data_IF_722987067437
#
_entry.id   IF_722987067437
#
_cell.length_a   1.000
_cell.length_b   1.000
_cell.length_c   1.000
_cell.angle_alpha   90.00
_cell.angle_beta   90.00
_cell.angle_gamma   90.00
#
_symmetry.space_group_name_H-M   'P 1'
#
loop_
_entity.id
_entity.type
_entity.pdbx_description
1 polymer ?
#
# COMPACT_ATOMS: atom_id res chain seq x y z
N UNK A 1 44.77 -24.86 64.80
CA UNK A 1 43.94 -24.39 64.76
C UNK A 1 43.72 -24.00 63.15
N UNK A 2 42.82 -24.40 61.87
CA UNK A 2 41.82 -24.89 62.10
C UNK A 2 40.58 -23.07 61.99
N UNK A 3 40.77 -23.07 60.75
CA UNK A 3 39.71 -23.24 59.68
C UNK A 3 39.32 -22.61 58.23
N UNK A 4 38.96 -23.52 57.33
CA UNK A 4 38.98 -23.21 56.02
C UNK A 4 37.17 -22.87 56.33
N UNK A 5 36.71 -21.87 55.16
CA UNK A 5 35.32 -21.87 54.89
C UNK A 5 35.73 -21.43 53.09
N UNK A 6 35.20 -22.28 52.62
CA UNK A 6 35.29 -22.29 51.32
C UNK A 6 33.32 -21.54 51.23
N UNK A 7 32.98 -20.30 50.06
CA UNK A 7 31.92 -20.00 49.60
C UNK A 7 31.75 -19.87 48.46
N UNK A 8 30.76 -21.07 47.65
CA UNK A 8 30.60 -20.76 46.27
C UNK A 8 29.55 -19.74 45.73
N UNK A 9 29.51 -18.64 44.83
CA UNK A 9 28.64 -18.53 44.60
C UNK A 9 28.60 -18.29 43.02
N UNK A 10 27.80 -19.02 42.58
CA UNK A 10 27.66 -19.33 41.21
C UNK A 10 26.35 -18.34 40.97
N UNK A 11 27.01 -17.10 39.88
CA UNK A 11 25.59 -16.28 39.53
C UNK A 11 25.48 -16.28 38.02
N UNK A 12 24.84 -17.19 37.61
CA UNK A 12 23.62 -16.73 36.29
C UNK A 12 24.32 -16.29 35.06
N UNK A 13 23.57 -17.29 34.03
CA UNK A 13 23.90 -16.56 32.20
C UNK A 13 22.74 -15.68 32.77
N UNK A 14 22.81 -14.47 32.35
CA UNK A 14 21.90 -13.60 31.74
C UNK A 14 22.12 -13.84 30.58
N UNK A 15 20.58 -13.81 30.50
CA UNK A 15 20.48 -14.17 28.31
C UNK A 15 20.57 -12.43 27.77
N UNK A 16 21.13 -12.43 26.83
CA UNK A 16 21.18 -11.57 25.65
C UNK A 16 20.27 -12.14 24.69
N UNK A 17 19.42 -12.85 25.05
CA UNK A 17 17.87 -13.19 23.87
C UNK A 17 18.38 -11.56 22.76
N UNK A 18 18.29 -12.37 21.58
CA UNK A 18 19.13 -11.42 20.61
C UNK A 18 17.65 -10.49 20.14
N UNK A 19 17.96 -9.01 20.77
CA UNK A 19 16.97 -8.34 19.75
C UNK A 19 17.63 -7.48 18.09
N UNK A 20 17.27 -8.59 17.71
CA UNK A 20 17.95 -8.38 16.00
C UNK A 20 17.55 -7.13 15.34
N UNK A 21 18.89 -6.32 15.47
CA UNK A 21 18.80 -4.95 14.88
C UNK A 21 18.10 -4.76 13.31
N UNK A 22 16.70 -4.70 13.57
CA UNK A 22 15.88 -4.58 12.34
C UNK A 22 15.50 -2.99 12.05
N UNK A 23 16.42 -2.00 12.60
CA UNK A 23 16.08 -0.78 12.66
C UNK A 23 16.64 -0.46 12.04
N UNK A 24 18.44 -0.37 12.02
CA UNK A 24 19.10 0.02 11.27
C UNK A 24 19.52 -0.34 9.79
N UNK A 25 18.85 -0.96 9.05
CA UNK A 25 18.86 -1.24 7.51
C UNK A 25 18.10 -0.34 6.59
N UNK A 26 16.76 -0.09 7.47
CA UNK A 26 16.21 0.85 5.99
C UNK A 26 16.63 2.12 5.73
N UNK A 27 17.37 2.49 6.80
CA UNK A 27 17.50 4.07 6.03
C UNK A 27 18.75 4.23 5.63
N UNK A 28 19.11 2.96 4.54
CA UNK A 28 20.49 2.95 3.53
C UNK A 28 19.62 2.73 2.23
N UNK A 29 18.54 2.65 2.15
CA UNK A 29 18.24 2.29 0.46
C UNK A 29 17.69 3.15 -0.64
N UNK A 30 17.50 4.44 0.36
CA UNK A 30 16.99 5.73 -0.30
C UNK A 30 15.51 5.20 -0.44
N UNK A 31 14.88 4.61 -0.26
CA UNK A 31 13.16 3.85 -0.11
C UNK A 31 12.54 4.23 1.17
N UNK A 32 11.44 4.96 0.77
CA UNK A 32 10.58 5.78 2.45
C UNK A 32 10.43 4.78 3.27
N UNK A 33 10.43 5.09 4.50
CA UNK A 33 10.30 4.47 5.50
C UNK A 33 8.70 4.48 5.68
N UNK A 34 8.36 3.22 6.51
CA UNK A 34 6.77 2.83 6.55
C UNK A 34 6.18 4.24 7.27
N UNK A 35 5.35 4.51 6.62
CA UNK A 35 4.09 5.23 7.33
C UNK A 35 3.62 5.06 8.48
N UNK A 36 3.02 5.74 9.68
CA UNK A 36 1.73 6.17 10.33
C UNK A 36 1.20 6.63 9.24
N UNK A 37 -0.44 6.47 9.34
CA UNK A 37 -1.45 7.31 8.95
C UNK A 37 -3.11 7.53 9.67
N UNK A 38 -3.90 8.27 9.15
CA UNK A 38 -5.29 7.71 9.93
C UNK A 38 -6.24 8.14 8.38
N UNK A 39 -6.73 7.55 8.25
CA UNK A 39 -7.99 7.64 7.11
C UNK A 39 -8.99 8.43 7.61
N UNK A 40 -9.10 9.28 6.44
CA UNK A 40 -11.01 9.91 6.27
C UNK A 40 -11.53 9.66 6.46
N UNK A 41 -11.83 9.40 5.08
CA UNK A 41 -13.59 8.43 5.13
C UNK A 41 -13.13 7.31 3.63
N UNK A 42 -14.13 6.59 3.39
CA UNK A 42 -13.89 5.10 2.68
C UNK A 42 -15.50 5.12 1.37
N UNK A 43 -15.68 6.45 0.96
CA UNK A 43 -16.98 6.66 0.06
C UNK A 43 -16.87 7.16 -1.01
N UNK A 44 -17.52 7.38 -2.30
CA UNK A 44 -17.01 7.88 -3.48
C UNK A 44 -16.68 8.99 -3.80
N UNK A 45 -16.27 9.97 -2.31
CA UNK A 45 -15.84 10.67 -2.85
C UNK A 45 -14.28 10.33 -3.09
N UNK A 46 -13.45 9.43 -2.73
CA UNK A 46 -12.16 9.32 -3.01
C UNK A 46 -12.03 8.97 -4.38
N UNK A 47 -12.30 9.15 -5.16
CA UNK A 47 -12.65 9.27 -6.99
C UNK A 47 -12.29 11.13 -7.30
N UNK A 48 -12.70 11.89 -6.25
CA UNK A 48 -12.60 13.22 -6.97
C UNK A 48 -11.51 13.65 -7.18
N UNK A 49 -11.90 14.41 -8.23
CA UNK A 49 -10.88 14.99 -9.03
C UNK A 49 -9.63 13.99 -10.01
N UNK A 50 -10.13 12.65 -9.98
CA UNK A 50 -9.52 11.74 -10.75
C UNK A 50 -9.96 11.98 -12.36
N UNK A 51 -9.03 11.51 -13.30
CA UNK A 51 -9.65 11.23 -14.80
C UNK A 51 -10.17 10.12 -15.10
N UNK A 52 -11.43 9.98 -14.86
CA UNK A 52 -12.16 8.91 -14.97
C UNK A 52 -13.05 8.66 -16.01
N UNK A 53 -13.69 7.54 -16.70
CA UNK A 53 -14.16 7.59 -17.90
C UNK A 53 -15.50 7.34 -17.21
N UNK A 54 -16.69 7.17 -18.15
CA UNK A 54 -17.95 7.06 -17.28
C UNK A 54 -18.28 5.88 -16.70
N UNK A 55 -19.04 5.72 -15.34
CA UNK A 55 -19.20 4.75 -14.51
C UNK A 55 -20.01 3.52 -15.39
N UNK A 56 -19.62 2.73 -15.11
CA UNK A 56 -20.39 1.35 -15.55
C UNK A 56 -20.38 0.25 -14.07
N UNK A 57 -21.96 -0.21 -14.81
CA UNK A 57 -22.35 -1.13 -13.15
C UNK A 57 -21.41 -2.19 -13.53
N UNK A 58 -21.10 -2.71 -12.15
CA UNK A 58 -20.31 -4.02 -12.00
C UNK A 58 -21.02 -4.48 -10.92
N UNK A 59 -20.31 -5.71 -10.70
CA UNK A 59 -20.30 -7.02 -9.90
C UNK A 59 -19.13 -7.87 -9.21
N UNK A 60 -18.51 -7.24 -7.98
CA UNK A 60 -16.76 -7.97 -7.33
C UNK A 60 -17.30 -9.62 -7.81
N UNK A 61 -16.13 -9.95 -7.60
CA UNK A 61 -16.02 -11.78 -7.67
C UNK A 61 -17.31 -12.61 -6.39
N UNK A 62 -17.52 -11.90 -5.38
CA UNK A 62 -17.62 -12.19 -4.47
C UNK A 62 -19.59 -11.89 -4.01
N UNK A 63 -19.59 -11.41 -5.40
CA UNK A 63 -21.50 -10.90 -6.19
C UNK A 63 -21.73 -9.68 -5.17
N UNK A 64 -20.98 -8.77 -4.57
CA UNK A 64 -20.83 -7.19 -4.47
C UNK A 64 -21.09 -6.67 -5.44
N UNK A 65 -22.12 -5.56 -5.57
CA UNK A 65 -22.43 -4.62 -6.02
C UNK A 65 -21.11 -3.47 -6.12
N UNK A 66 -20.60 -3.49 -7.77
CA UNK A 66 -19.76 -2.62 -7.29
C UNK A 66 -19.90 -1.21 -9.56
N UNK A 67 -19.03 -0.29 -8.46
CA UNK A 67 -19.41 1.06 -9.73
C UNK A 67 -18.02 0.86 -10.46
N UNK A 68 -17.48 0.05 -11.70
CA UNK A 68 -16.08 0.36 -12.50
C UNK A 68 -16.06 1.62 -13.76
N UNK A 69 -14.72 2.60 -13.00
CA UNK A 69 -14.12 3.30 -13.92
C UNK A 69 -13.10 3.30 -15.07
N UNK A 70 -13.11 3.04 -16.22
CA UNK A 70 -11.76 2.95 -17.05
C UNK A 70 -11.23 4.45 -16.53
N UNK A 71 -9.85 4.03 -16.75
CA UNK A 71 -8.69 5.11 -16.41
C UNK A 71 -8.84 5.85 -17.89
N UNK A 72 -9.01 7.30 -18.05
CA UNK A 72 -8.51 7.83 -19.26
C UNK A 72 -7.17 8.17 -19.49
N UNK A 73 -7.04 8.55 -21.19
CA UNK A 73 -5.30 8.27 -21.55
C UNK A 73 -4.48 7.05 -21.23
N UNK A 74 -4.94 6.17 -20.58
CA UNK A 74 -3.62 5.09 -20.40
C UNK A 74 -4.23 3.45 -21.30
N UNK A 75 -5.34 3.66 -21.93
CA UNK A 75 -5.42 2.59 -22.30
C UNK A 75 -6.53 0.94 -21.60
N UNK A 76 -6.99 -0.07 -22.30
CA UNK A 76 -7.49 -1.26 -21.69
C UNK A 76 -6.92 -1.68 -20.52
N UNK A 77 -7.84 -2.29 -19.97
CA UNK A 77 -7.39 -3.10 -18.77
C UNK A 77 -7.25 -1.88 -17.37
N UNK A 78 -7.10 -0.48 -18.06
CA UNK A 78 -6.68 0.39 -16.66
C UNK A 78 -8.02 0.99 -16.40
N UNK A 79 -8.39 0.01 -14.82
CA UNK A 79 -9.32 0.88 -14.06
C UNK A 79 -9.10 0.99 -12.44
N UNK A 80 -10.08 1.91 -12.27
CA UNK A 80 -10.94 1.94 -10.86
C UNK A 80 -12.19 1.38 -10.52
N UNK A 81 -12.24 0.67 -9.25
CA UNK A 81 -13.81 0.15 -9.11
C UNK A 81 -14.24 0.50 -7.76
N UNK A 82 -15.21 0.87 -7.38
CA UNK A 82 -15.85 0.97 -6.15
C UNK A 82 -16.96 0.45 -5.72
N UNK A 83 -16.68 -0.42 -4.78
CA UNK A 83 -17.27 -2.06 -4.15
C UNK A 83 -17.72 -1.78 -2.93
N UNK A 84 -19.37 -1.71 -2.79
CA UNK A 84 -20.13 -1.75 -1.29
C UNK A 84 -21.71 -1.33 -2.01
N UNK A 85 -22.24 -1.51 -1.54
CA UNK A 85 -23.60 -1.37 -1.05
C UNK A 85 -24.19 0.10 -1.00
N UNK A 86 -23.25 0.90 -0.66
CA UNK A 86 -23.79 2.48 0.07
C UNK A 86 -22.45 2.89 -0.78
N UNK A 87 -22.85 4.28 -1.33
CA UNK A 87 -21.58 5.23 -2.04
C UNK A 87 -20.98 6.23 -1.28
N UNK A 88 -21.65 6.16 0.63
CA UNK A 88 -21.28 6.71 1.67
C UNK A 88 -20.74 6.09 2.76
N UNK A 89 -20.21 4.62 2.20
CA UNK A 89 -20.01 3.69 3.28
C UNK A 89 -19.14 2.45 1.97
N UNK A 90 -18.34 2.72 1.42
CA UNK A 90 -17.97 2.02 0.62
C UNK A 90 -17.18 0.85 1.54
N UNK A 91 -17.12 -0.69 1.00
CA UNK A 91 -16.14 -1.50 1.64
C UNK A 91 -14.77 -1.51 0.85
N UNK A 92 -14.31 -1.57 -0.11
CA UNK A 92 -13.09 -1.41 -0.76
C UNK A 92 -13.02 -0.28 -2.26
N UNK A 93 -11.94 -0.05 -2.27
CA UNK A 93 -11.59 0.83 -3.64
C UNK A 93 -10.64 -0.18 -4.00
N UNK A 94 -10.82 -0.72 -5.27
CA UNK A 94 -9.65 -0.97 -5.84
C UNK A 94 -9.09 -0.49 -7.45
N UNK A 95 -8.27 -1.30 -7.63
CA UNK A 95 -7.87 -1.03 -9.52
C UNK A 95 -6.38 -1.39 -9.81
N UNK A 96 -6.25 -1.26 -11.04
CA UNK A 96 -5.35 -1.78 -11.50
C UNK A 96 -4.84 -0.55 -12.74
N UNK A 97 -3.87 -0.06 -12.84
CA UNK A 97 -3.09 0.40 -13.26
C UNK A 97 -1.20 0.57 -13.69
N UNK A 98 -1.01 0.31 -15.17
CA UNK A 98 0.29 0.04 -15.40
C UNK A 98 0.29 1.29 -16.75
N UNK A 99 1.23 1.99 -16.72
CA UNK A 99 1.98 2.56 -17.67
C UNK A 99 2.68 1.58 -18.46
N UNK A 100 2.79 2.27 -19.97
CA UNK A 100 3.43 1.17 -20.93
C UNK A 100 4.42 2.15 -21.91
N UNK A 101 5.29 2.06 -21.95
CA UNK A 101 5.75 2.71 -23.09
C UNK A 101 6.82 1.26 -24.53
N UNK A 102 6.54 2.04 -25.72
CA UNK A 102 6.09 0.28 -26.53
C UNK A 102 5.70 -0.63 -26.29
N UNK A 103 4.73 -0.82 -25.70
CA UNK A 103 3.96 -2.33 -25.06
C UNK A 103 4.78 -2.70 -24.14
N UNK A 104 5.58 -2.07 -23.58
CA UNK A 104 6.43 -2.70 -22.67
C UNK A 104 6.10 -2.05 -20.75
N UNK A 105 5.97 -2.57 -19.54
CA UNK A 105 5.89 -2.14 -18.96
C UNK A 105 6.30 -1.04 -18.23
N UNK A 106 6.25 0.33 -17.67
CA UNK A 106 7.29 1.31 -17.09
C UNK A 106 7.32 1.08 -15.88
N UNK A 107 5.79 0.58 -15.17
CA UNK A 107 5.88 0.97 -14.10
C UNK A 107 4.83 2.67 -13.72
N UNK A 108 5.01 3.10 -12.54
CA UNK A 108 4.61 4.16 -12.35
C UNK A 108 5.26 5.62 -12.60
N UNK A 109 5.98 6.26 -13.28
CA UNK A 109 6.66 7.63 -13.37
C UNK A 109 6.29 9.05 -12.37
N UNK A 110 6.94 9.10 -11.85
CA UNK A 110 6.94 10.35 -11.23
C UNK A 110 5.87 11.36 -12.19
N UNK A 111 4.73 11.88 -11.56
CA UNK A 111 3.59 12.74 -12.56
C UNK A 111 2.95 12.07 -13.95
N UNK A 112 3.73 10.60 -13.90
CA UNK A 112 2.39 9.56 -14.82
C UNK A 112 1.18 9.84 -14.51
N UNK A 113 0.24 9.16 -15.38
CA UNK A 113 -0.83 9.45 -15.22
C UNK A 113 -1.64 7.74 -14.25
N UNK A 114 -0.72 6.83 -13.69
CA UNK A 114 -1.00 6.00 -12.75
C UNK A 114 -0.47 6.64 -10.83
N UNK A 115 0.83 7.38 -11.30
CA UNK A 115 1.40 7.52 -10.07
C UNK A 115 0.09 8.74 -9.67
N UNK A 116 0.20 10.03 -10.33
CA UNK A 116 -1.17 10.66 -10.33
C UNK A 116 -2.48 10.18 -10.06
N UNK A 117 -2.96 9.36 -10.58
CA UNK A 117 -4.33 9.15 -10.26
C UNK A 117 -4.35 8.73 -8.75
N UNK A 118 -3.08 7.45 -8.30
CA UNK A 118 -2.69 6.90 -6.62
C UNK A 118 -2.86 7.87 -6.16
N UNK A 119 -1.71 8.67 -6.30
CA UNK A 119 -1.74 10.07 -5.62
C UNK A 119 -2.90 10.82 -4.59
N UNK A 120 -3.53 11.35 -5.79
CA UNK A 120 -4.66 11.91 -5.58
C UNK A 120 -5.51 11.23 -4.82
N UNK A 121 -6.19 9.84 -5.47
CA UNK A 121 -7.10 8.95 -4.55
C UNK A 121 -6.62 8.86 -3.00
N UNK A 122 -4.95 8.51 -2.81
CA UNK A 122 -4.38 7.95 -1.49
C UNK A 122 -4.76 9.47 -0.58
N UNK A 123 -4.61 10.59 -1.21
CA UNK A 123 -4.89 11.60 -0.69
C UNK A 123 -6.22 11.99 0.05
N UNK A 124 -7.05 11.21 -1.02
CA UNK A 124 -8.65 12.07 -0.57
C UNK A 124 -8.93 11.36 0.10
N UNK A 125 -8.02 9.81 0.69
CA UNK A 125 -8.98 9.28 1.67
C UNK A 125 -8.06 8.88 2.66
N UNK A 126 -6.94 9.45 2.87
CA UNK A 126 -5.91 9.25 4.13
C UNK A 126 -5.37 10.72 4.34
N UNK A 127 -5.08 11.28 5.69
CA UNK A 127 -3.72 11.96 6.02
C UNK A 127 -2.46 11.92 5.15
N UNK A 128 -1.58 12.81 5.32
CA UNK A 128 -0.40 12.97 4.68
C UNK A 128 -0.48 11.84 3.30
N UNK A 129 -1.43 11.91 2.37
CA UNK A 129 -1.38 10.86 0.93
C UNK A 129 0.10 10.86 0.18
N UNK A 130 0.87 12.25 0.33
CA UNK A 130 2.18 11.87 -0.31
C UNK A 130 3.29 11.02 0.33
N UNK A 131 3.38 11.03 1.78
CA UNK A 131 4.36 9.99 2.42
C UNK A 131 4.12 8.75 1.94
N UNK A 132 2.53 8.31 1.99
CA UNK A 132 1.58 6.77 2.06
C UNK A 132 2.27 6.51 0.33
N UNK A 133 2.16 7.35 -0.70
CA UNK A 133 1.94 7.35 -2.09
C UNK A 133 4.17 7.35 -2.33
N UNK A 134 4.53 7.81 -1.52
CA UNK A 134 6.45 7.81 -2.21
C UNK A 134 6.34 6.23 -1.31
N UNK A 135 5.98 5.97 -0.32
CA UNK A 135 6.04 4.63 0.18
C UNK A 135 5.36 3.47 -0.54
N UNK A 136 4.37 3.48 -0.81
CA UNK A 136 3.23 2.55 -1.86
C UNK A 136 4.32 2.54 -3.25
N UNK A 137 4.37 3.30 -3.40
CA UNK A 137 4.89 3.41 -5.46
C UNK A 137 6.33 2.58 -5.07
N UNK A 138 7.01 3.35 -4.23
CA UNK A 138 8.56 2.65 -3.99
C UNK A 138 8.77 1.53 -3.67
N UNK A 139 7.61 0.73 -2.65
CA UNK A 139 8.09 -0.48 -1.79
C UNK A 139 7.73 -1.69 -3.21
N UNK A 140 6.57 -0.92 -3.38
CA UNK A 140 6.07 -1.75 -4.53
C UNK A 140 6.30 -2.08 -5.95
N UNK A 141 7.67 -1.27 -6.34
CA UNK A 141 8.58 -1.54 -7.04
C UNK A 141 7.67 -0.49 -8.26
N UNK A 142 6.73 0.04 -8.21
CA UNK A 142 6.66 0.74 -9.51
C UNK A 142 7.27 2.13 -9.85
N UNK A 143 7.92 2.69 -9.24
CA UNK A 143 8.79 3.93 -9.09
C UNK A 143 10.35 3.39 -9.85
N UNK A 144 10.96 2.32 -9.65
CA UNK A 144 12.24 2.32 -10.48
C UNK A 144 11.35 0.25 -10.97
N UNK A 145 10.06 0.27 -11.96
CA UNK A 145 10.17 -1.27 -12.50
C UNK A 145 10.89 -1.51 -13.64
N UNK A 146 10.77 -3.31 -12.73
CA UNK A 146 11.62 -4.55 -13.67
C UNK A 146 10.61 -5.28 -13.35
N UNK A 147 10.23 -5.87 -14.97
CA UNK A 147 9.77 -7.32 -14.87
C UNK A 147 9.61 -8.33 -14.16
N UNK A 148 11.34 -8.67 -13.57
CA UNK A 148 11.47 -9.56 -12.93
C UNK A 148 11.72 -9.12 -11.38
N UNK A 149 11.10 -8.06 -11.48
CA UNK A 149 11.14 -7.77 -9.21
C UNK A 149 10.00 -8.25 -9.21
N UNK A 150 9.43 -8.99 -8.34
CA UNK A 150 7.97 -8.90 -7.69
C UNK A 150 8.58 -7.96 -6.59
N UNK A 151 7.57 -6.92 -5.96
CA UNK A 151 7.35 -5.93 -5.39
C UNK A 151 6.07 -5.72 -4.64
N UNK A 152 5.68 -5.70 -3.27
CA UNK A 152 4.46 -5.39 -2.60
C UNK A 152 4.61 -4.01 -1.48
N UNK A 153 3.74 -3.71 -1.51
CA UNK A 153 3.53 -2.61 -0.20
C UNK A 153 2.31 -2.72 0.41
N UNK A 154 2.39 -2.59 1.76
CA UNK A 154 0.97 -2.63 2.59
C UNK A 154 1.07 -1.35 3.79
N UNK A 155 0.35 -0.49 4.03
CA UNK A 155 -0.01 0.25 5.01
C UNK A 155 -1.13 -0.26 5.87
N UNK A 156 -1.06 -0.32 7.08
CA UNK A 156 -2.55 -0.28 7.83
C UNK A 156 -2.77 0.60 9.46
N UNK A 157 -3.78 0.76 9.05
CA UNK A 157 -3.96 1.81 10.58
C UNK A 157 -5.85 1.04 10.93
N UNK A 158 -5.54 0.80 12.22
CA UNK A 158 -6.62 0.15 12.77
C UNK A 158 -7.35 -1.15 11.67
N UNK A 159 -8.62 -0.75 11.00
CA UNK A 159 -9.40 -1.83 9.88
C UNK A 159 -8.76 -1.43 8.50
N UNK A 160 -8.37 -0.84 8.20
CA UNK A 160 -7.96 -0.19 7.19
C UNK A 160 -6.49 -0.47 6.93
N UNK A 161 -6.42 -1.20 5.48
CA UNK A 161 -5.15 -1.45 4.29
C UNK A 161 -5.32 -0.79 2.98
N UNK A 162 -4.55 0.11 3.15
CA UNK A 162 -3.53 0.51 1.73
C UNK A 162 -2.63 -0.52 1.02
N UNK A 163 -2.50 -0.49 0.09
CA UNK A 163 -1.58 -1.67 -0.83
C UNK A 163 -1.54 -1.47 -2.19
N UNK A 164 -0.50 -1.59 -2.51
CA UNK A 164 -0.22 -1.60 -4.12
C UNK A 164 1.14 -3.28 -4.25
N UNK A 165 0.68 -3.51 -5.54
CA UNK A 165 1.66 -4.68 -6.26
C UNK A 165 2.60 -4.15 -7.45
N UNK A 166 3.59 -4.67 -7.69
CA UNK A 166 4.54 -4.43 -9.11
C UNK A 166 3.72 -4.65 -10.49
N UNK A 167 2.32 -5.46 -10.18
CA UNK A 167 1.27 -5.63 -11.73
C UNK A 167 0.70 -4.28 -11.32
N UNK A 168 0.94 -3.28 -11.00
CA UNK A 168 -0.10 -2.10 -11.01
C UNK A 168 -1.34 -2.22 -10.08
N UNK A 169 -1.22 -3.28 -9.57
CA UNK A 169 -2.52 -3.49 -8.79
C UNK A 169 -2.61 -2.67 -7.20
N UNK A 170 -3.55 -1.99 -7.33
CA UNK A 170 -3.83 -1.10 -5.79
C UNK A 170 -5.24 -1.48 -5.25
N UNK A 171 -5.16 -1.35 -3.69
CA UNK A 171 -6.15 -1.80 -3.04
C UNK A 171 -6.48 -0.61 -1.85
N UNK A 172 -7.34 0.03 -1.32
CA UNK A 172 -7.71 0.60 -0.15
C UNK A 172 -9.31 0.04 0.04
N UNK A 173 -9.28 -1.01 1.53
CA UNK A 173 -10.02 -1.89 2.12
C UNK A 173 -10.16 -1.84 3.68
N UNK A 174 -11.18 -2.39 3.82
CA UNK A 174 -11.35 -2.65 5.36
C UNK A 174 -11.04 -4.83 5.90
N UNK A 175 -10.23 -4.65 6.60
CA UNK A 175 -9.73 -5.66 6.98
C UNK A 175 -10.45 -7.08 7.43
N UNK A 176 -11.95 -6.84 7.42
CA UNK A 176 -12.91 -7.93 7.77
C UNK A 176 -13.98 -8.13 6.48
N UNK A 177 -14.18 -7.72 5.51
CA UNK A 177 -14.19 -7.66 4.21
C UNK A 177 -14.14 -8.62 3.11
#
# INVERSE_FOLDING_TARGET
MQKYSLLLMSLMLAACGGQSDQTAGEAQSGVPPKPVFKVKYIDETAINGLVLGTPQAGQAADGRPSVVYTIEKIGGGNQVELIGGRSNDLEMIRGKCMETDGGKNIGWPQNGICHTLFAKLVDNVAQDGVKLTDYLVSHAGLKSYSENKSGYAAVQTGRYILEADNDGAFFFRRRNY
#
